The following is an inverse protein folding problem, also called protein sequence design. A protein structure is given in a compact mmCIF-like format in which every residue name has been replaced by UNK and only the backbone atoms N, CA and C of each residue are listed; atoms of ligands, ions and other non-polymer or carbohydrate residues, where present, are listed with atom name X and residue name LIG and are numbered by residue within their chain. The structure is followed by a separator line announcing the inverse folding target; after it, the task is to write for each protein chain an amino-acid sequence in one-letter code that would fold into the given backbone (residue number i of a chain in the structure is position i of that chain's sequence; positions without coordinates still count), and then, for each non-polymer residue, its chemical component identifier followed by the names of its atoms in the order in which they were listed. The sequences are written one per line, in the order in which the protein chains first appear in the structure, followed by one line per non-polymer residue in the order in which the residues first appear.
data_IF_679341728084
#
_entry.id   IF_679341728084
#
_cell.length_a   1.000
_cell.length_b   1.000
_cell.length_c   1.000
_cell.angle_alpha   90.00
_cell.angle_beta   90.00
_cell.angle_gamma   90.00
#
_symmetry.space_group_name_H-M   'P 1'
#
loop_
_entity.id
_entity.type
_entity.pdbx_description
1 polymer ?
#
# COMPACT_ATOMS: atom_id res chain seq x y z
N UNK A 1 -0.79 9.66 10.25
CA UNK A 1 -0.76 9.93 8.82
C UNK A 1 -1.49 8.75 8.23
N UNK A 2 -2.48 9.09 6.98
CA UNK A 2 -3.65 7.93 6.68
C UNK A 2 -3.04 7.38 5.84
N UNK A 3 -2.25 6.07 5.89
CA UNK A 3 -1.59 5.18 5.34
C UNK A 3 -1.46 3.87 5.92
N UNK A 4 -1.29 3.03 5.15
CA UNK A 4 -0.61 1.30 5.97
C UNK A 4 1.00 0.91 5.28
N UNK A 5 1.39 0.36 6.30
CA UNK A 5 2.66 -0.06 5.71
C UNK A 5 2.77 -1.40 5.66
N UNK A 6 3.10 -1.98 4.87
CA UNK A 6 3.05 -3.74 4.89
C UNK A 6 4.18 -3.71 3.99
N UNK A 7 4.85 -4.92 4.85
CA UNK A 7 6.02 -6.05 4.19
C UNK A 7 5.38 -6.70 2.87
N UNK A 8 6.16 -6.63 1.16
CA UNK A 8 5.65 -7.19 0.13
C UNK A 8 6.16 -8.54 -0.11
N UNK A 9 5.22 -9.39 -1.08
CA UNK A 9 5.94 -10.42 -1.30
C UNK A 9 7.54 -10.78 -1.48
N UNK A 10 8.18 -10.41 -1.98
CA UNK A 10 9.39 -9.96 -2.94
C UNK A 10 10.37 -9.31 -1.92
N UNK A 11 9.79 -9.11 -0.32
CA UNK A 11 10.68 -8.52 1.01
C UNK A 11 10.62 -7.30 1.09
N UNK A 12 10.63 -6.50 0.45
CA UNK A 12 10.52 -4.93 0.72
C UNK A 12 9.34 -5.02 1.28
N UNK A 13 9.28 -2.89 1.28
CA UNK A 13 7.93 -2.68 2.14
C UNK A 13 7.44 -1.28 0.97
N UNK A 14 5.78 -1.59 1.31
CA UNK A 14 5.00 -0.15 0.19
C UNK A 14 4.40 0.40 1.46
N UNK A 15 4.30 1.66 1.00
CA UNK A 15 3.01 2.29 1.58
C UNK A 15 1.60 2.70 0.39
N UNK A 16 0.45 2.19 1.32
CA UNK A 16 -0.77 2.15 0.92
C UNK A 16 -1.46 3.30 1.31
N UNK A 17 -1.92 4.49 0.39
CA UNK A 17 -2.88 5.10 1.58
C UNK A 17 -3.85 5.55 1.09
N UNK A 18 -4.53 5.65 2.23
CA UNK A 18 -5.98 5.25 2.64
C UNK A 18 -6.77 6.74 2.13
N UNK A 19 -6.41 7.41 1.59
CA UNK A 19 -6.87 8.74 1.02
C UNK A 19 -7.22 8.96 -0.55
N UNK A 20 -5.71 8.42 -1.31
CA UNK A 20 -5.71 8.18 -2.60
C UNK A 20 -6.24 6.62 -2.64
N UNK A 21 -6.22 6.03 -1.96
CA UNK A 21 -6.66 4.79 -1.52
C UNK A 21 -5.39 3.72 -3.43
N UNK A 22 -4.41 4.24 -3.17
CA UNK A 22 -3.19 3.69 -4.65
C UNK A 22 -1.78 3.46 -3.32
N UNK A 23 -1.08 2.87 -4.18
CA UNK A 23 0.76 2.82 -3.67
C UNK A 23 1.10 3.82 -3.88
N UNK A 24 1.81 4.58 -2.64
CA UNK A 24 2.62 5.82 -2.61
C UNK A 24 4.20 5.55 -2.37
N UNK A 25 4.26 4.77 -1.97
CA UNK A 25 5.81 4.09 -1.82
C UNK A 25 5.57 2.84 -2.36
N UNK A 26 6.64 2.10 -2.75
CA UNK A 26 6.60 0.87 -3.45
C UNK A 26 8.17 0.04 -2.89
N UNK A 27 8.00 -0.76 -2.99
CA UNK A 27 9.86 -1.60 -2.98
C UNK A 27 10.73 -0.50 -2.50
N UNK A 28 10.29 -0.04 -1.53
CA UNK A 28 11.48 0.32 -0.17
C UNK A 28 12.21 -0.78 0.80
N UNK A 29 13.52 -0.77 0.55
CA UNK A 29 14.15 -1.56 1.89
C UNK A 29 13.85 -1.16 3.35
N UNK A 30 14.33 -1.72 4.34
CA UNK A 30 13.63 -1.60 5.67
C UNK A 30 14.63 -0.23 5.72
N UNK A 31 15.56 0.21 5.21
CA UNK A 31 16.54 1.28 5.53
C UNK A 31 15.89 2.65 5.38
N UNK A 32 15.50 2.29 3.73
CA UNK A 32 14.47 3.28 3.23
C UNK A 32 13.49 3.46 3.68
N UNK A 33 12.91 2.70 4.12
CA UNK A 33 11.64 2.73 5.23
C UNK A 33 11.71 3.80 6.88
N UNK A 34 12.75 3.25 7.43
CA UNK A 34 13.32 4.19 8.16
C UNK A 34 13.56 5.41 7.54
N UNK A 35 14.10 6.04 7.36
CA UNK A 35 14.51 6.95 6.22
C UNK A 35 13.38 7.81 6.32
N UNK A 36 12.29 7.18 5.87
CA UNK A 36 11.10 7.49 5.41
C UNK A 36 10.33 8.00 6.53
N UNK A 37 10.12 7.10 7.50
CA UNK A 37 9.25 7.18 8.64
C UNK A 37 9.86 8.03 9.54
N UNK A 38 11.28 8.29 9.82
CA UNK A 38 11.56 9.43 10.23
C UNK A 38 11.35 10.89 10.20
N UNK A 39 11.43 11.12 8.72
CA UNK A 39 11.74 12.26 8.04
C UNK A 39 9.94 12.67 7.63
N UNK A 40 8.93 11.54 7.84
CA UNK A 40 7.26 11.96 8.02
C UNK A 40 6.95 12.15 9.52
N UNK A 41 8.06 12.23 10.06
CA UNK A 41 7.71 12.63 11.96
C UNK A 41 6.83 11.38 12.62
N UNK A 42 7.28 10.32 11.85
CA UNK A 42 6.19 8.93 12.41
C UNK A 42 6.80 8.22 13.05
N UNK A 43 8.24 7.74 13.00
CA UNK A 43 9.33 7.21 13.74
C UNK A 43 10.20 8.34 14.57
N UNK A 44 10.52 8.18 15.69
CA UNK A 44 11.57 8.92 16.78
C UNK A 44 12.37 7.82 16.73
N UNK A 45 13.68 7.53 16.48
CA UNK A 45 14.24 6.44 16.49
C UNK A 45 15.27 6.84 17.80
N UNK A 46 15.22 8.06 18.58
CA UNK A 46 15.42 8.42 20.01
C UNK A 46 14.67 7.63 21.38
N UNK A 47 13.19 6.99 20.92
CA UNK A 47 11.98 6.93 21.71
C UNK A 47 11.72 4.75 21.52
N UNK A 48 12.03 4.70 19.66
CA UNK A 48 11.40 3.46 19.64
C UNK A 48 12.59 3.35 18.32
N UNK A 49 12.85 1.63 18.09
CA UNK A 49 13.50 1.34 17.19
C UNK A 49 12.33 0.74 15.97
N UNK A 50 13.09 0.78 14.93
CA UNK A 50 11.72 0.22 13.55
C UNK A 50 11.48 -0.59 13.75
N UNK A 51 12.12 -1.76 14.11
CA UNK A 51 11.43 -3.50 14.27
C UNK A 51 9.94 -3.03 15.64
N UNK A 52 10.32 -2.44 16.68
CA UNK A 52 9.42 -1.86 17.68
C UNK A 52 8.17 -1.55 17.05
N UNK A 53 8.88 -0.40 16.47
CA UNK A 53 7.31 0.40 15.76
C UNK A 53 7.05 -0.42 14.41
N UNK A 54 7.49 -1.47 14.25
CA UNK A 54 6.77 -2.26 13.16
C UNK A 54 5.74 -3.25 13.21
N UNK A 55 6.19 -3.93 14.64
CA UNK A 55 5.55 -4.85 15.63
C UNK A 55 4.27 -4.33 16.20
N UNK A 56 4.39 -2.72 16.13
CA UNK A 56 2.97 -2.41 16.35
C UNK A 56 2.05 -1.63 15.10
N UNK A 57 2.64 -1.40 14.23
CA UNK A 57 2.01 -0.72 13.02
C UNK A 57 1.94 -1.45 11.62
N UNK A 58 2.94 -2.16 11.11
CA UNK A 58 3.02 -3.16 10.20
C UNK A 58 1.54 -3.83 9.86
N UNK A 59 1.16 -3.58 8.88
CA UNK A 59 0.11 -4.92 8.64
C UNK A 59 0.38 -5.73 7.58
N UNK A 60 -0.19 -6.73 8.11
CA UNK A 60 -0.20 -7.60 6.82
C UNK A 60 -0.51 -6.83 5.28
N UNK A 61 -0.09 -7.65 4.30
CA UNK A 61 0.15 -7.49 2.86
C UNK A 61 -1.45 -7.69 2.46
N UNK A 62 -2.04 -8.52 2.62
CA UNK A 62 -3.65 -8.75 2.47
C UNK A 62 -4.21 -7.38 2.85
N UNK A 63 -3.73 -7.35 3.90
CA UNK A 63 -4.81 -6.24 4.56
C UNK A 63 -5.08 -4.66 4.34
N UNK A 64 -3.28 -4.63 3.78
CA UNK A 64 -3.26 -3.32 3.02
C UNK A 64 -3.48 -3.39 1.77
N UNK A 65 -3.36 -4.29 0.53
CA UNK A 65 -3.77 -4.10 -0.46
C UNK A 65 -5.23 -3.85 -0.45
N UNK A 66 -6.13 -4.19 0.03
CA UNK A 66 -7.26 -4.04 0.45
C UNK A 66 -8.47 -2.63 0.61
N UNK A 67 -7.05 -2.05 0.33
CA UNK A 67 -7.33 -0.51 0.54
C UNK A 67 -7.24 0.22 -0.76
N UNK A 68 -6.91 -0.54 -2.21
CA UNK A 68 -6.59 -0.27 -3.42
C UNK A 68 -8.31 0.35 -4.13
N UNK A 69 -8.12 1.37 -4.11
CA UNK A 69 -9.67 2.15 -4.86
C UNK A 69 -9.05 3.03 -6.43
N UNK A 70 -10.38 3.11 -7.20
CA UNK A 70 -10.05 4.32 -8.34
C UNK A 70 -10.42 5.14 -7.18
N UNK A 71 -11.00 5.66 -5.88
CA UNK A 71 -11.15 6.76 -5.88
C UNK A 71 -10.44 8.16 -5.30
N UNK A 72 -9.26 8.05 -5.80
CA UNK A 72 -8.31 9.34 -6.33
C UNK A 72 -7.79 9.38 -7.91
N UNK A 73 -8.17 8.55 -8.54
CA UNK A 73 -7.58 8.59 -10.00
C UNK A 73 -5.97 8.30 -9.89
N UNK A 74 -5.22 7.85 -8.86
CA UNK A 74 -4.18 7.97 -9.08
C UNK A 74 -3.29 6.59 -9.15
N UNK A 75 -4.09 5.45 -9.38
CA UNK A 75 -3.93 4.33 -10.34
C UNK A 75 -5.30 3.34 -11.03
N UNK A 76 -4.99 3.06 -12.16
CA UNK A 76 -6.00 2.26 -12.52
C UNK A 76 -6.19 0.97 -12.08
N UNK A 77 -6.95 0.24 -12.77
CA UNK A 77 -7.17 -0.89 -12.39
C UNK A 77 -5.89 -1.79 -13.07
N UNK A 78 -5.58 -1.58 -14.09
CA UNK A 78 -4.77 -2.47 -14.71
C UNK A 78 -3.03 -2.31 -14.40
N UNK A 79 -3.12 -0.96 -13.69
CA UNK A 79 -1.88 -0.61 -13.07
C UNK A 79 -1.60 -1.24 -11.47
N UNK A 80 -2.81 -1.58 -10.80
CA UNK A 80 -2.54 -1.97 -9.93
C UNK A 80 -2.35 -3.50 -9.98
N UNK A 81 -3.17 -4.15 -11.07
CA UNK A 81 -2.98 -5.37 -11.20
C UNK A 81 -1.41 -5.89 -11.69
N UNK A 82 -0.50 -5.28 -12.14
CA UNK A 82 0.84 -5.64 -12.49
C UNK A 82 1.53 -4.94 -11.76
N UNK A 83 1.22 -3.84 -10.59
CA UNK A 83 2.04 -3.82 -9.34
C UNK A 83 1.51 -5.21 -8.78
N UNK A 84 0.90 -5.35 -8.21
CA UNK A 84 0.57 -6.75 -7.66
C UNK A 84 1.47 -8.25 -8.62
N UNK A 85 1.47 -8.17 -9.70
CA UNK A 85 2.30 -8.95 -9.91
C UNK A 85 3.84 -8.87 -10.18
N UNK A 86 4.38 -7.69 -10.25
CA UNK A 86 5.86 -7.40 -9.87
C UNK A 86 6.11 -7.64 -8.27
N UNK A 87 5.40 -7.23 -7.41
CA UNK A 87 5.93 -7.41 -5.62
C UNK A 87 5.89 -9.06 -5.85
N UNK A 88 5.36 -9.61 -6.99
CA UNK A 88 5.18 -11.52 -6.39
C UNK A 88 3.79 -11.81 -5.73
N UNK A 89 3.09 -11.03 -5.54
CA UNK A 89 1.57 -12.01 -5.40
C UNK A 89 0.28 -12.57 -6.08
N UNK A 90 0.75 -13.84 -5.56
CA UNK A 90 0.17 -14.83 -6.49
C UNK A 90 -1.41 -15.20 -7.24
N UNK A 91 -2.17 -14.25 -6.14
CA UNK A 91 -3.57 -14.20 -6.87
C UNK A 91 -4.10 -13.14 -7.10
N UNK A 92 -2.89 -12.23 -7.61
CA UNK A 92 -3.62 -10.60 -8.54
C UNK A 92 -4.51 -10.83 -9.02
N UNK A 93 -4.99 -11.68 -10.15
CA UNK A 93 -6.03 -11.89 -10.94
C UNK A 93 -7.27 -11.99 -10.26
N UNK A 94 -7.83 -12.75 -9.51
CA UNK A 94 -8.31 -13.09 -8.22
C UNK A 94 -9.07 -12.03 -7.08
N UNK A 95 -7.63 -11.05 -6.79
CA UNK A 95 -8.00 -10.70 -5.76
C UNK A 95 -8.39 -9.21 -6.62
N UNK A 96 -7.84 -8.89 -8.02
CA UNK A 96 -8.54 -7.68 -8.64
C UNK A 96 -9.81 -7.91 -8.99
N UNK A 97 -10.75 -9.26 -9.37
CA UNK A 97 -11.56 -9.51 -9.65
C UNK A 97 -12.51 -9.23 -8.16
N UNK A 98 -11.75 -9.40 -7.25
CA UNK A 98 -13.21 -9.11 -5.77
C UNK A 98 -13.09 -7.52 -5.78
N UNK A 99 -12.20 -6.76 -5.97
CA UNK A 99 -12.55 -5.26 -5.63
C UNK A 99 -12.62 -4.35 -7.19
N UNK A 100 -12.73 -5.11 -7.65
CA UNK A 100 -13.31 -4.12 -9.62
C UNK A 100 -14.36 -3.11 -9.34
N UNK A 101 -15.47 -3.78 -8.08
CA UNK A 101 -16.55 -2.89 -8.22
C UNK A 101 -16.15 -1.53 -7.52
N UNK A 102 -14.76 -1.27 -6.94
CA UNK A 102 -14.09 0.04 -6.35
C UNK A 102 -13.63 0.83 -7.32
N UNK A 103 -13.86 0.16 -8.53
CA UNK A 103 -13.34 1.51 -9.38
C UNK A 103 -14.59 1.33 -10.67
N UNK A 104 -15.89 0.75 -10.76
CA UNK A 104 -16.79 0.71 -11.45
C UNK A 104 -17.92 1.71 -10.66
N UNK A 105 -17.64 1.99 -9.42
CA UNK A 105 -18.72 3.15 -8.60
C UNK A 105 -18.18 4.47 -9.02
N UNK A 106 -17.00 4.83 -9.52
CA UNK A 106 -16.77 6.20 -9.88
C UNK A 106 -17.11 6.64 -11.46
N UNK A 107 -16.83 5.62 -12.55
CA UNK A 107 -17.17 5.31 -13.92
C UNK A 107 -18.74 6.11 -14.35
N UNK A 108 -19.97 5.58 -13.11
CA UNK A 108 -21.07 6.08 -12.66
C UNK A 108 -21.64 7.30 -12.95
N UNK A 109 -20.71 8.18 -12.19
CA UNK A 109 -21.07 9.62 -11.46
C UNK A 109 -20.54 10.54 -12.73
N UNK A 110 -20.26 9.88 -13.55
CA UNK A 110 -19.68 10.84 -15.02
C UNK A 110 -20.83 11.62 -16.40
N UNK A 111 -22.33 11.09 -15.86
CA UNK A 111 -23.31 11.55 -16.95
C UNK A 111 -24.13 12.35 -16.03
#
# INVERSE_FOLDING_TARGET
MPGLIAKQPNGLYCRISTVVEAQTHHDMTKEELEYYLINERSLDINLVTLDEWLAFYEVDFNVAIKQLGSGSGELSFEEAKEWLIEVGYQHADEFMKKIAYRWDEWEEDDD
#
